data_IF_710349265247
#
_entry.id   IF_710349265247
#
_cell.length_a   1.000
_cell.length_b   1.000
_cell.length_c   1.000
_cell.angle_alpha   90.00
_cell.angle_beta   90.00
_cell.angle_gamma   90.00
#
_symmetry.space_group_name_H-M   'P 1'
#
loop_
_entity.id
_entity.type
_entity.pdbx_description
1 polymer ?
#
# COMPACT_ATOMS: atom_id res chain seq x y z
N UNK A 1 -1.31 -40.66 34.95
CA UNK A 1 0.59 -40.40 34.27
C UNK A 1 0.30 -40.58 32.97
N UNK A 2 0.59 -39.40 32.30
CA UNK A 2 1.90 -39.57 30.76
C UNK A 2 1.41 -38.26 30.43
N UNK A 3 2.42 -36.86 30.88
CA UNK A 3 3.70 -36.03 30.10
C UNK A 3 2.43 -35.55 29.20
N UNK A 4 2.61 -34.28 28.65
CA UNK A 4 2.61 -33.01 28.03
C UNK A 4 3.86 -32.27 28.07
N UNK A 5 5.01 -31.63 27.42
CA UNK A 5 4.33 -31.12 25.86
C UNK A 5 6.11 -31.28 24.92
N UNK A 6 5.92 -31.19 23.82
CA UNK A 6 7.23 -31.00 22.94
C UNK A 6 6.49 -29.94 21.64
N UNK A 7 7.29 -28.62 22.23
CA UNK A 7 6.97 -27.41 21.79
C UNK A 7 8.10 -27.41 19.90
N UNK A 8 7.64 -26.80 19.35
CA UNK A 8 8.24 -26.23 18.14
C UNK A 8 9.92 -26.66 17.12
N UNK A 9 9.53 -26.81 16.32
CA UNK A 9 10.93 -26.80 15.18
C UNK A 9 10.34 -26.22 14.10
N UNK A 10 10.69 -25.17 14.03
CA UNK A 10 10.65 -24.13 12.81
C UNK A 10 11.98 -24.67 11.81
N UNK A 11 11.41 -25.08 10.65
CA UNK A 11 11.78 -25.69 9.41
C UNK A 11 12.72 -24.78 9.22
N UNK A 12 13.95 -24.46 9.69
CA UNK A 12 15.45 -23.51 9.29
C UNK A 12 15.08 -23.76 8.13
N UNK A 13 15.29 -22.58 7.28
CA UNK A 13 15.11 -21.98 5.77
C UNK A 13 17.12 -22.56 5.62
N UNK A 14 16.82 -23.43 4.54
CA UNK A 14 18.21 -23.78 4.14
C UNK A 14 19.84 -22.10 4.05
N UNK A 15 20.94 -22.33 4.46
CA UNK A 15 21.35 -21.06 4.34
C UNK A 15 22.00 -20.90 2.95
N UNK A 16 21.07 -19.88 1.95
CA UNK A 16 21.48 -19.40 1.16
C UNK A 16 22.20 -19.80 0.13
N UNK A 17 23.17 -20.12 -0.65
CA UNK A 17 24.42 -20.13 -0.99
C UNK A 17 24.95 -18.89 -1.06
N UNK A 18 26.24 -18.35 -0.87
CA UNK A 18 26.49 -17.12 -1.16
C UNK A 18 26.50 -16.98 -2.59
N UNK A 19 25.87 -16.60 -3.49
CA UNK A 19 26.60 -15.80 -4.67
C UNK A 19 27.10 -15.11 -4.31
N UNK A 20 29.02 -14.69 -4.83
CA UNK A 20 29.57 -14.01 -4.91
C UNK A 20 28.59 -12.66 -5.43
N UNK A 21 28.25 -11.94 -4.93
CA UNK A 21 27.96 -9.98 -5.26
C UNK A 21 28.71 -9.47 -6.53
N UNK A 22 28.71 -9.31 -7.74
CA UNK A 22 29.42 -8.81 -8.34
C UNK A 22 29.67 -6.90 -7.82
N UNK A 23 30.94 -6.92 -7.34
CA UNK A 23 31.55 -5.78 -7.41
C UNK A 23 31.39 -5.17 -8.43
N UNK A 24 30.77 -3.86 -7.88
CA UNK A 24 30.82 -2.63 -8.69
C UNK A 24 32.11 -2.36 -9.39
N UNK A 25 32.55 -2.68 -10.56
CA UNK A 25 33.66 -2.32 -11.18
C UNK A 25 33.88 -0.29 -11.24
N UNK A 26 33.78 -0.08 -10.33
CA UNK A 26 34.36 1.80 -10.25
C UNK A 26 34.88 1.88 -11.58
N UNK A 27 34.28 2.71 -12.41
CA UNK A 27 35.21 3.67 -13.26
C UNK A 27 36.35 4.69 -12.93
N UNK A 28 37.58 3.94 -12.52
CA UNK A 28 38.78 5.22 -12.37
C UNK A 28 38.37 6.54 -13.00
N UNK A 29 37.72 7.47 -12.19
CA UNK A 29 37.65 8.60 -12.68
C UNK A 29 38.75 9.02 -12.54
N UNK A 30 39.43 9.41 -13.89
CA UNK A 30 40.68 9.97 -13.61
C UNK A 30 40.44 11.58 -13.59
N UNK A 31 39.94 12.33 -12.39
CA UNK A 31 40.09 13.64 -11.95
C UNK A 31 41.51 14.50 -12.95
N UNK A 32 40.64 14.62 -14.25
CA UNK A 32 41.49 16.07 -14.67
C UNK A 32 40.81 17.21 -14.32
N UNK A 33 41.73 17.77 -12.75
CA UNK A 33 41.54 19.31 -12.39
C UNK A 33 42.10 20.07 -14.20
N UNK A 34 40.65 20.47 -14.29
CA UNK A 34 40.56 21.65 -15.18
C UNK A 34 39.71 22.56 -13.79
N UNK A 35 40.64 23.75 -13.91
CA UNK A 35 40.80 25.26 -13.98
C UNK A 35 39.36 25.92 -13.18
N UNK A 36 39.26 26.56 -12.23
CA UNK A 36 38.11 27.38 -12.05
C UNK A 36 37.30 28.00 -12.71
N UNK A 37 36.47 27.42 -13.94
CA UNK A 37 35.38 28.31 -14.17
C UNK A 37 34.42 29.14 -13.44
N UNK A 38 34.57 30.35 -14.01
CA UNK A 38 33.70 31.10 -12.84
C UNK A 38 32.03 30.42 -12.70
N UNK A 39 31.61 30.58 -11.96
CA UNK A 39 29.81 30.03 -11.97
C UNK A 39 29.40 30.62 -12.15
N UNK A 40 29.42 30.28 -14.40
CA UNK A 40 28.15 30.72 -15.05
C UNK A 40 26.51 30.26 -14.23
N UNK A 41 25.75 31.68 -14.32
CA UNK A 41 24.55 31.04 -13.46
C UNK A 41 23.51 30.14 -14.35
N UNK A 42 23.64 28.97 -14.01
CA UNK A 42 22.60 27.95 -14.35
C UNK A 42 20.98 28.17 -14.29
N UNK A 43 20.10 27.71 -15.16
CA UNK A 43 19.21 28.18 -14.89
C UNK A 43 18.28 27.53 -13.84
N UNK A 44 18.07 27.79 -12.96
CA UNK A 44 17.30 27.19 -11.93
C UNK A 44 16.26 26.55 -11.75
N UNK A 45 15.07 26.64 -12.76
CA UNK A 45 14.12 25.37 -12.71
C UNK A 45 13.50 25.66 -14.36
N UNK A 46 12.72 24.46 -14.45
CA UNK A 46 12.13 24.64 -16.18
C UNK A 46 11.09 23.51 -15.89
N UNK A 47 9.75 23.69 -16.52
CA UNK A 47 8.83 22.54 -16.28
C UNK A 47 8.35 21.89 -18.11
N UNK A 48 9.83 22.14 -19.25
CA UNK A 48 9.24 21.79 -20.04
C UNK A 48 8.91 20.55 -20.06
N UNK A 49 9.53 19.79 -19.61
CA UNK A 49 9.44 18.40 -20.18
C UNK A 49 8.76 17.62 -19.17
N UNK A 50 7.40 18.63 -18.50
CA UNK A 50 6.75 17.84 -17.60
C UNK A 50 5.63 17.07 -17.69
N UNK A 51 4.81 18.19 -18.91
CA UNK A 51 3.87 17.40 -19.21
C UNK A 51 3.86 16.22 -19.97
N UNK A 52 4.95 16.30 -21.07
CA UNK A 52 5.66 14.94 -21.44
C UNK A 52 6.07 13.40 -21.02
N UNK A 53 6.56 13.88 -19.37
CA UNK A 53 6.83 12.47 -18.36
C UNK A 53 5.59 12.36 -18.01
N UNK A 54 4.29 13.34 -17.28
CA UNK A 54 3.05 13.03 -17.05
C UNK A 54 2.35 11.79 -18.06
N UNK A 55 1.98 12.67 -19.11
CA UNK A 55 1.75 11.81 -20.50
C UNK A 55 2.14 10.37 -21.03
N UNK A 56 3.24 9.96 -20.94
CA UNK A 56 3.87 8.81 -21.27
C UNK A 56 2.87 7.43 -20.54
N UNK A 57 2.50 7.41 -19.72
CA UNK A 57 1.62 6.40 -19.09
C UNK A 57 0.13 6.80 -18.82
N UNK A 58 -0.17 8.40 -19.34
CA UNK A 58 -1.01 8.74 -19.19
C UNK A 58 -1.45 9.76 -17.73
N UNK A 59 -2.17 10.46 -17.53
CA UNK A 59 -2.69 11.34 -16.15
C UNK A 59 -4.28 10.63 -15.81
N UNK A 60 -3.98 9.40 -15.29
CA UNK A 60 -5.18 8.44 -14.77
C UNK A 60 -6.05 9.56 -14.09
N UNK A 61 -7.31 9.45 -13.65
CA UNK A 61 -8.39 9.76 -13.18
C UNK A 61 -8.10 8.69 -11.66
N UNK A 62 -8.66 9.60 -10.59
CA UNK A 62 -9.06 8.66 -8.93
C UNK A 62 -9.82 7.27 -9.88
N UNK A 63 -9.29 6.06 -9.32
CA UNK A 63 -10.39 4.77 -9.66
C UNK A 63 -11.79 4.96 -8.47
N UNK A 64 -12.70 5.12 -9.46
CA UNK A 64 -13.74 5.03 -8.74
C UNK A 64 -14.41 3.52 -8.54
N UNK A 65 -15.08 3.11 -6.96
CA UNK A 65 -15.04 1.88 -6.58
C UNK A 65 -16.55 2.06 -6.51
N UNK A 66 -17.06 0.70 -6.67
CA UNK A 66 -18.80 0.80 -6.56
C UNK A 66 -19.50 1.37 -5.21
N UNK A 67 -18.72 1.31 -3.96
CA UNK A 67 -18.75 1.47 -2.84
C UNK A 67 -17.97 2.83 -2.48
N UNK A 68 -18.28 3.99 -1.84
CA UNK A 68 -17.17 4.71 -1.81
C UNK A 68 -17.31 5.17 0.24
N UNK A 69 -16.03 5.51 0.79
CA UNK A 69 -15.93 5.62 1.92
C UNK A 69 -16.66 6.43 2.22
N UNK A 70 -17.29 5.99 3.65
CA UNK A 70 -18.26 6.89 4.75
C UNK A 70 -17.50 7.64 5.70
N UNK A 71 -16.12 7.90 5.58
CA UNK A 71 -15.00 8.94 5.89
C UNK A 71 -15.79 10.28 5.77
N UNK A 72 -15.83 11.08 6.68
CA UNK A 72 -16.37 12.26 6.65
C UNK A 72 -17.79 12.30 6.69
N UNK A 73 -18.49 11.40 6.74
CA UNK A 73 -20.09 11.41 6.91
C UNK A 73 -20.59 11.85 8.44
N UNK A 74 -21.21 12.57 8.79
CA UNK A 74 -21.85 12.75 10.14
C UNK A 74 -21.72 11.59 10.62
N UNK A 75 -21.00 12.05 11.91
CA UNK A 75 -21.57 11.06 12.99
C UNK A 75 -22.54 10.24 13.74
N UNK A 76 -23.52 11.09 13.35
CA UNK A 76 -24.60 10.68 14.07
C UNK A 76 -25.54 9.58 13.15
N UNK A 77 -25.51 10.13 11.95
CA UNK A 77 -25.92 9.67 11.11
C UNK A 77 -25.04 8.11 10.46
N UNK A 78 -23.54 8.09 11.35
CA UNK A 78 -23.06 7.27 10.98
C UNK A 78 -23.62 5.77 12.47
N UNK A 79 -23.48 6.56 13.54
CA UNK A 79 -24.32 5.70 14.45
C UNK A 79 -25.09 5.45 14.49
N UNK A 80 -26.58 5.78 13.57
CA UNK A 80 -27.36 5.44 13.63
C UNK A 80 -27.82 4.26 12.69
N UNK A 81 -26.76 4.55 11.21
CA UNK A 81 -26.63 3.80 10.21
C UNK A 81 -26.36 2.23 10.87
N UNK A 82 -24.70 2.17 11.72
CA UNK A 82 -24.52 0.77 12.42
C UNK A 82 -25.31 -0.10 13.08
N UNK A 83 -26.66 0.56 13.85
CA UNK A 83 -27.55 0.03 14.78
C UNK A 83 -28.83 -0.17 13.65
N UNK A 84 -28.60 0.25 12.59
CA UNK A 84 -29.86 0.09 11.77
C UNK A 84 -29.60 -1.69 10.73
N UNK A 85 -27.98 -1.16 10.09
CA UNK A 85 -27.49 -2.77 9.93
C UNK A 85 -28.11 -3.72 10.71
N UNK A 86 -27.00 -3.68 12.11
CA UNK A 86 -27.29 -4.59 13.12
C UNK A 86 -28.69 -5.40 12.68
N UNK A 87 -29.52 -4.46 13.64
CA UNK A 87 -31.07 -4.93 13.11
C UNK A 87 -31.66 -5.63 12.22
N UNK A 88 -31.14 -4.95 11.00
CA UNK A 88 -31.82 -6.03 9.75
C UNK A 88 -30.72 -7.37 9.74
N UNK A 89 -30.00 -7.02 10.08
CA UNK A 89 -29.36 -8.84 9.88
C UNK A 89 -29.80 -9.64 11.00
N UNK A 90 -30.00 -8.79 12.29
CA UNK A 90 -30.54 -10.09 13.79
C UNK A 90 -31.94 -10.49 13.10
N UNK A 91 -32.37 -9.56 12.62
CA UNK A 91 -34.16 -9.80 12.31
C UNK A 91 -33.85 -11.09 11.19
N UNK A 92 -33.22 -10.67 10.12
CA UNK A 92 -33.28 -11.76 8.56
C UNK A 92 -32.57 -12.92 9.16
N UNK A 93 -31.32 -13.62 10.24
CA UNK A 93 -31.32 -14.32 11.05
C UNK A 93 -32.32 -14.67 11.96
N UNK A 94 -32.97 -14.17 12.45
CA UNK A 94 -34.71 -14.60 13.19
C UNK A 94 -35.23 -15.13 12.45
N UNK A 95 -35.57 -14.87 11.28
CA UNK A 95 -36.24 -14.96 9.98
C UNK A 95 -36.30 -16.43 9.55
N UNK A 96 -34.61 -16.76 9.30
CA UNK A 96 -34.21 -17.65 8.66
C UNK A 96 -34.40 -19.15 9.25
N UNK A 97 -34.13 -18.80 11.10
CA UNK A 97 -34.57 -19.47 11.88
C UNK A 97 -35.64 -19.91 12.81
N UNK A 98 -36.48 -19.31 11.71
CA UNK A 98 -38.13 -19.22 11.92
C UNK A 98 -38.26 -19.48 13.08
N UNK A 99 -37.75 -18.52 13.58
CA UNK A 99 -38.17 -17.80 15.20
C UNK A 99 -39.18 -16.13 14.74
N UNK A 100 -39.28 -15.97 14.25
CA UNK A 100 -40.15 -14.81 13.84
C UNK A 100 -40.80 -15.12 12.71
N UNK A 101 -42.02 -14.85 12.49
CA UNK A 101 -43.60 -15.19 11.95
C UNK A 101 -43.13 -13.29 10.91
N UNK A 102 -43.92 -14.06 9.69
CA UNK A 102 -44.09 -13.42 8.42
C UNK A 102 -45.18 -12.79 8.99
N UNK A 103 -45.28 -11.14 9.42
CA UNK A 103 -46.60 -9.97 9.55
C UNK A 103 -47.00 -10.36 7.53
#
# INVERSE_FOLDING_TARGET
MTEIPQTERALADPPRPDVPIPTPLHPSHRQSATTSDKMAKSKNASQHHNSQKAHRNGIKKPKTNRYPSLKGVDPKFRRNNRHAQHGTMKALKERKEGKRELA
#
